data_IF_795361587019
#
_entry.id   IF_795361587019
#
_cell.length_a   1.000
_cell.length_b   1.000
_cell.length_c   1.000
_cell.angle_alpha   90.00
_cell.angle_beta   90.00
_cell.angle_gamma   90.00
#
_symmetry.space_group_name_H-M   'P 1'
#
loop_
_entity.id
_entity.type
_entity.pdbx_description
1 polymer ?
#
# COMPACT_ATOMS: atom_id res chain seq x y z
N UNK A 1 -0.83 -2.14 -12.09
CA UNK A 1 -1.34 -1.79 -11.41
C UNK A 1 -1.36 -2.17 -9.91
N UNK A 2 -1.42 -3.32 -9.89
CA UNK A 2 -1.62 -4.57 -8.90
C UNK A 2 0.36 -4.44 -8.57
N UNK A 3 0.82 -4.52 -9.35
CA UNK A 3 2.45 -4.62 -9.00
C UNK A 3 3.36 -3.14 -8.42
N UNK A 4 2.41 -2.21 -8.92
CA UNK A 4 2.88 -0.75 -8.24
C UNK A 4 2.36 -0.98 -6.91
N UNK A 5 1.39 -1.49 -7.01
CA UNK A 5 0.75 -1.38 -5.21
C UNK A 5 1.28 -2.32 -4.45
N UNK A 6 1.68 -3.39 -4.86
CA UNK A 6 2.67 -4.40 -4.29
C UNK A 6 3.94 -3.73 -3.96
N UNK A 7 4.56 -3.20 -5.04
CA UNK A 7 6.25 -2.18 -4.45
C UNK A 7 5.89 -1.18 -3.87
N UNK A 8 4.59 -0.45 -3.90
CA UNK A 8 4.44 0.71 -2.89
C UNK A 8 4.63 0.47 -1.89
N UNK A 9 4.13 -0.53 -1.41
CA UNK A 9 4.00 -1.56 -0.59
C UNK A 9 4.57 -2.01 0.49
N UNK A 10 5.54 -2.88 0.10
CA UNK A 10 7.05 -3.17 -0.44
C UNK A 10 7.82 -2.20 0.53
N UNK A 11 7.78 -0.95 -0.15
CA UNK A 11 8.52 0.09 0.18
C UNK A 11 8.10 0.57 1.99
N UNK A 12 6.86 1.00 2.10
CA UNK A 12 6.29 0.79 3.33
C UNK A 12 6.51 -0.08 4.06
N UNK A 13 6.48 -1.37 4.18
CA UNK A 13 6.95 -2.39 5.09
C UNK A 13 8.62 -2.53 4.97
N UNK A 14 9.35 -1.30 4.40
CA UNK A 14 10.89 -1.78 4.83
C UNK A 14 10.86 0.01 5.75
N UNK A 15 10.10 0.64 5.24
CA UNK A 15 10.47 2.11 6.00
C UNK A 15 9.63 1.94 7.57
N UNK A 16 8.94 1.36 7.58
CA UNK A 16 8.06 1.05 8.71
C UNK A 16 8.08 -0.52 9.56
N UNK A 17 9.06 -0.87 9.49
CA UNK A 17 9.47 -2.71 9.58
C UNK A 17 8.30 -3.13 10.61
N UNK A 18 8.39 -2.21 11.58
CA UNK A 18 7.06 -2.89 13.13
C UNK A 18 5.80 -1.94 13.21
N UNK A 19 5.65 -0.76 11.96
CA UNK A 19 4.25 -0.29 12.41
C UNK A 19 3.56 -0.20 10.68
N UNK A 20 4.11 -1.02 10.15
CA UNK A 20 3.21 -0.75 8.74
C UNK A 20 2.07 -2.51 8.41
N UNK A 21 0.82 -2.30 8.25
CA UNK A 21 0.07 -2.70 7.69
C UNK A 21 -0.75 -1.90 6.85
N UNK A 22 -1.76 -3.04 6.24
CA UNK A 22 -2.69 -2.38 5.20
C UNK A 22 -3.92 -2.01 5.71
N UNK A 23 -4.24 -2.47 6.73
CA UNK A 23 -5.10 -1.76 8.45
C UNK A 23 -4.89 -0.43 8.46
N UNK A 24 -3.80 -0.55 8.82
CA UNK A 24 -3.05 1.05 9.40
C UNK A 24 -2.78 2.11 8.35
N UNK A 25 -2.50 1.45 7.10
CA UNK A 25 -2.13 2.44 5.88
C UNK A 25 -4.36 2.97 5.92
N UNK A 26 -5.20 1.73 6.23
CA UNK A 26 -6.24 2.79 5.85
C UNK A 26 -7.12 3.47 6.74
N UNK A 27 -6.53 2.69 8.45
CA UNK A 27 -6.77 3.82 9.32
C UNK A 27 -5.90 5.42 9.49
N UNK A 28 -5.11 4.88 9.45
CA UNK A 28 -3.53 6.55 9.64
C UNK A 28 -4.08 7.37 8.54
N UNK A 29 -4.37 8.42 8.45
CA UNK A 29 -4.19 9.64 7.56
C UNK A 29 -2.84 9.47 7.18
N UNK A 30 -1.84 9.68 7.98
CA UNK A 30 -0.07 9.97 7.79
C UNK A 30 0.22 8.59 6.97
N UNK A 31 0.09 7.55 7.02
CA UNK A 31 0.46 5.97 6.33
C UNK A 31 0.12 6.05 5.10
N UNK A 32 -1.57 6.90 5.09
CA UNK A 32 -2.32 6.59 3.97
C UNK A 32 -1.99 7.42 2.95
N UNK A 33 -1.53 8.90 3.02
CA UNK A 33 -0.39 9.84 2.63
C UNK A 33 0.72 9.49 1.72
N UNK A 34 1.41 8.67 2.98
CA UNK A 34 2.58 8.42 2.76
C UNK A 34 2.99 7.46 1.30
N UNK A 35 1.81 6.34 1.63
CA UNK A 35 1.19 5.46 0.26
C UNK A 35 0.98 5.73 -0.98
N UNK A 36 -0.14 6.60 -0.64
CA UNK A 36 -0.73 7.31 -1.81
C UNK A 36 0.49 8.03 -2.30
N UNK A 37 1.18 8.72 -1.90
CA UNK A 37 2.76 9.28 -2.79
C UNK A 37 3.27 8.53 -3.27
N UNK A 38 3.99 7.22 -3.00
CA UNK A 38 4.35 6.56 -3.43
C UNK A 38 3.87 5.84 -4.83
N UNK A 39 2.74 5.44 -4.57
CA UNK A 39 2.27 4.88 -5.84
C UNK A 39 1.90 5.95 -7.07
N UNK A 40 1.69 7.61 -6.49
CA UNK A 40 1.78 8.24 -7.36
C UNK A 40 2.91 8.28 -8.38
N UNK A 41 4.03 8.71 -7.23
CA UNK A 41 5.44 9.05 -7.80
C UNK A 41 5.90 7.46 -9.13
N UNK A 42 5.15 6.53 -9.05
CA UNK A 42 5.01 5.53 -10.28
C UNK A 42 4.34 6.06 -11.36
N UNK A 43 3.64 6.92 -11.32
CA UNK A 43 2.63 7.79 -12.73
C UNK A 43 1.46 7.14 -12.75
N UNK A 44 0.71 6.20 -11.51
CA UNK A 44 -0.37 5.95 -11.27
C UNK A 44 -1.48 7.08 -11.45
N UNK A 45 -2.35 7.51 -12.02
CA UNK A 45 -3.45 7.98 -12.38
C UNK A 45 -4.69 7.39 -11.73
N UNK A 46 -4.86 7.33 -10.59
CA UNK A 46 -6.32 6.99 -10.07
C UNK A 46 -6.62 7.34 -8.72
N UNK A 47 -7.66 7.26 -8.78
CA UNK A 47 -8.28 8.31 -7.71
C UNK A 47 -7.69 7.38 -6.57
N UNK A 48 -7.94 7.79 -5.46
CA UNK A 48 -7.46 7.54 -3.87
C UNK A 48 -8.32 6.60 -3.44
N UNK A 49 -9.78 6.52 -4.04
CA UNK A 49 -10.91 5.22 -4.16
C UNK A 49 -10.35 4.10 -4.46
N UNK A 50 -10.05 4.37 -5.58
CA UNK A 50 -9.47 2.96 -6.32
C UNK A 50 -8.11 2.46 -5.65
N UNK A 51 -6.88 3.19 -5.52
CA UNK A 51 -6.00 2.64 -5.12
C UNK A 51 -6.20 1.94 -3.60
N UNK A 52 -6.97 2.51 -2.73
CA UNK A 52 -7.21 1.87 -1.39
C UNK A 52 -8.01 0.39 -1.40
N UNK A 53 -8.93 0.48 -2.37
CA UNK A 53 -10.02 -0.20 -2.55
C UNK A 53 -9.07 -1.59 -2.94
N UNK A 54 -8.14 -1.15 -4.23
CA UNK A 54 -7.57 -2.08 -4.80
C UNK A 54 -6.49 -3.22 -3.73
N UNK A 55 -6.03 -2.09 -2.91
CA UNK A 55 -4.54 -2.51 -2.02
C UNK A 55 -5.64 -3.45 -0.63
N UNK A 56 -7.11 -2.88 -0.30
CA UNK A 56 -7.60 -4.00 0.55
C UNK A 56 -8.28 -4.91 0.01
N UNK A 57 -8.48 -5.40 -1.95
CA UNK A 57 -8.65 -6.40 -2.06
C UNK A 57 -7.52 -7.13 -2.16
N UNK A 58 -6.27 -6.84 -2.64
CA UNK A 58 -5.03 -7.48 -2.28
C UNK A 58 -4.76 -8.48 -1.00
N UNK A 59 -5.11 -7.73 -0.20
CA UNK A 59 -4.97 -7.91 0.94
C UNK A 59 -5.74 -9.41 1.17
N UNK A 60 -7.07 -9.30 1.13
CA UNK A 60 -8.41 -10.15 1.00
C UNK A 60 -7.51 -11.33 -0.03
N UNK A 61 -6.94 -10.96 -0.70
CA UNK A 61 -6.67 -12.24 -1.51
C UNK A 61 -4.93 -12.61 -0.74
N UNK A 62 -4.48 -12.38 0.09
CA UNK A 62 -3.48 -13.13 0.46
C UNK A 62 -2.06 -12.31 -0.51
N UNK A 63 -2.51 -11.43 -1.42
CA UNK A 63 -1.48 -11.22 -2.30
C UNK A 63 -0.44 -10.56 -2.09
N UNK A 64 -0.23 -9.85 -0.85
CA UNK A 64 0.29 -9.19 -0.40
C UNK A 64 1.96 -9.47 0.34
N UNK A 65 2.59 -9.18 -0.20
CA UNK A 65 4.06 -9.98 1.01
C UNK A 65 4.20 -9.39 2.29
N UNK A 66 4.33 -10.65 2.92
CA UNK A 66 4.47 -11.11 4.14
C UNK A 66 5.83 -10.13 4.49
N UNK A 67 5.87 -9.79 6.03
CA UNK A 67 7.40 -9.38 6.20
C UNK A 67 8.95 -9.98 6.12
N UNK A 68 8.10 -11.43 6.10
CA UNK A 68 9.02 -12.78 5.86
C UNK A 68 9.41 -13.28 4.84
N UNK A 69 8.83 -12.21 4.26
CA UNK A 69 9.82 -12.76 2.48
C UNK A 69 10.11 -11.51 1.62
#
# INVERSE_FOLDING_TARGET
MEPVLIASYRVMLRTHPNDCSVDRILEDPDRRSEYLALVRASAVQRSEYEILRSLHNLRKRSKLPRRSD
#
